data_IF_405871979060
#
_entry.id   IF_405871979060
#
_cell.length_a   1.000
_cell.length_b   1.000
_cell.length_c   1.000
_cell.angle_alpha   90.00
_cell.angle_beta   90.00
_cell.angle_gamma   90.00
#
_symmetry.space_group_name_H-M   'P 1'
#
loop_
_entity.id
_entity.type
_entity.pdbx_description
1 polymer ?
#
# COMPACT_ATOMS: atom_id res chain seq x y z
N UNK A 1 5.83 -7.77 12.61
CA UNK A 1 5.58 -6.00 12.56
C UNK A 1 6.22 -5.36 11.34
N UNK A 2 5.02 -4.41 11.12
CA UNK A 2 5.18 -3.89 9.72
C UNK A 2 5.74 -1.97 10.19
N UNK A 3 6.43 -1.41 9.94
CA UNK A 3 6.92 -0.24 10.11
C UNK A 3 6.92 0.80 8.79
N UNK A 4 6.29 2.03 9.01
CA UNK A 4 6.51 2.72 7.49
C UNK A 4 5.61 4.01 7.85
N UNK A 5 6.37 4.79 6.54
CA UNK A 5 5.84 6.40 6.60
C UNK A 5 4.77 6.22 5.32
N UNK A 6 4.41 7.26 5.03
CA UNK A 6 3.91 7.54 4.37
C UNK A 6 3.31 8.70 3.70
N UNK A 7 3.25 8.85 2.08
CA UNK A 7 2.83 10.31 1.84
C UNK A 7 1.74 10.53 0.60
N UNK A 8 1.16 11.43 0.60
CA UNK A 8 0.58 11.94 -0.89
C UNK A 8 1.46 12.26 -1.87
N UNK A 9 0.92 11.88 -2.94
CA UNK A 9 1.91 11.83 -3.45
C UNK A 9 1.30 12.63 -5.53
N UNK A 10 1.91 12.94 -6.37
CA UNK A 10 1.22 13.56 -7.65
C UNK A 10 1.27 12.91 -9.16
N UNK A 11 1.96 11.65 -8.89
CA UNK A 11 2.14 10.46 -9.64
C UNK A 11 3.20 9.77 -9.72
N UNK A 12 4.22 9.08 -10.91
CA UNK A 12 5.27 8.59 -10.47
C UNK A 12 6.68 9.37 -9.94
N UNK A 13 7.40 9.02 -9.55
CA UNK A 13 8.49 9.67 -9.47
C UNK A 13 9.51 9.83 -10.35
N UNK A 14 10.34 10.59 -10.75
CA UNK A 14 11.17 10.80 -11.74
C UNK A 14 12.51 10.54 -11.47
N UNK A 15 13.96 9.83 -12.43
CA UNK A 15 14.89 9.58 -11.44
C UNK A 15 15.42 8.21 -10.83
N UNK A 16 14.40 7.66 -10.39
CA UNK A 16 14.05 6.90 -9.55
C UNK A 16 14.61 5.33 -10.70
N UNK A 17 15.58 4.30 -10.14
CA UNK A 17 15.04 2.87 -10.66
C UNK A 17 14.00 2.38 -10.51
N UNK A 18 13.24 1.99 -11.09
CA UNK A 18 12.30 1.03 -11.23
C UNK A 18 12.74 -0.27 -10.85
N UNK A 19 12.05 -1.22 -9.83
CA UNK A 19 12.69 -2.36 -9.40
C UNK A 19 10.99 -3.33 -9.68
N UNK A 20 9.98 -3.10 -9.61
CA UNK A 20 8.85 -3.71 -9.70
C UNK A 20 7.63 -3.15 -10.48
N UNK A 21 6.54 -4.04 -11.05
CA UNK A 21 5.36 -3.36 -11.25
C UNK A 21 4.29 -3.96 -11.26
N UNK A 22 3.54 -3.71 -9.90
CA UNK A 22 1.97 -4.92 -9.62
C UNK A 22 0.96 -4.10 -9.66
N UNK A 23 -0.08 -5.07 -10.57
CA UNK A 23 -1.40 -5.11 -10.85
C UNK A 23 -2.04 -5.53 -9.75
N UNK A 24 -2.78 -4.54 -9.00
CA UNK A 24 -3.64 -4.93 -7.33
C UNK A 24 -5.05 -4.58 -7.06
N UNK A 25 -5.81 -5.87 -6.72
CA UNK A 25 -6.92 -5.33 -6.23
C UNK A 25 -6.76 -6.20 -5.25
N UNK A 26 -7.47 -5.23 -4.36
CA UNK A 26 -7.89 -5.47 -2.65
C UNK A 26 -9.31 -5.20 -2.27
N UNK A 27 -9.68 -6.13 -1.57
CA UNK A 27 -10.72 -5.72 -0.67
C UNK A 27 -10.86 -5.72 0.46
N UNK A 28 -11.62 -5.18 1.27
CA UNK A 28 -11.92 -5.11 2.57
C UNK A 28 -13.14 -6.09 3.92
N UNK A 29 -12.96 -7.48 4.17
CA UNK A 29 -13.66 -7.64 5.19
C UNK A 29 -14.10 -7.26 5.88
N UNK A 30 -13.05 -6.78 6.70
CA UNK A 30 -13.33 -6.08 8.14
C UNK A 30 -12.26 -4.69 8.07
N UNK A 31 -12.36 -3.32 8.65
CA UNK A 31 -11.53 -2.11 8.41
C UNK A 31 -11.23 -2.20 9.87
N UNK A 32 -11.82 -2.34 10.78
CA UNK A 32 -10.88 -2.60 12.20
C UNK A 32 -11.48 -3.89 13.31
N UNK A 33 -10.74 -4.71 13.16
CA UNK A 33 -9.34 -4.60 12.87
C UNK A 33 -9.38 -5.03 11.45
N UNK A 34 -8.38 -4.42 10.63
CA UNK A 34 -7.95 -4.48 9.42
C UNK A 34 -7.93 -6.40 8.82
N UNK A 35 -8.54 -6.80 8.00
CA UNK A 35 -8.54 -8.10 7.54
C UNK A 35 -9.11 -7.61 6.21
N UNK A 36 -8.07 -8.04 5.31
CA UNK A 36 -8.43 -7.74 3.44
C UNK A 36 -7.80 -8.70 2.88
N UNK A 37 -8.41 -9.12 1.58
CA UNK A 37 -8.02 -9.69 0.49
C UNK A 37 -7.29 -9.14 -0.29
N UNK A 38 -6.33 -9.43 -1.15
CA UNK A 38 -5.94 -9.07 -2.03
C UNK A 38 -4.77 -9.71 -3.43
N UNK A 39 -5.03 -9.45 -4.35
CA UNK A 39 -4.56 -10.32 -5.25
C UNK A 39 -3.29 -9.21 -5.81
N UNK A 40 -2.32 -10.21 -5.91
CA UNK A 40 -0.91 -8.89 -6.70
C UNK A 40 0.08 -9.70 -7.88
N UNK A 41 -0.61 -9.38 -9.07
CA UNK A 41 -0.05 -9.72 -10.21
C UNK A 41 1.32 -8.59 -10.19
N UNK A 42 2.78 -9.78 -10.09
CA UNK A 42 3.79 -8.64 -10.53
C UNK A 42 4.00 -9.15 -12.06
N UNK A 43 4.46 -7.89 -12.73
CA UNK A 43 4.52 -7.69 -13.98
C UNK A 43 5.68 -8.71 -14.34
N UNK A 44 5.87 -9.63 -15.02
CA UNK A 44 7.10 -10.37 -16.21
C UNK A 44 6.57 -11.58 -14.26
N UNK A 45 6.39 -11.44 -13.55
CA UNK A 45 6.21 -12.85 -12.33
C UNK A 45 5.24 -13.29 -12.13
N UNK A 46 4.45 -14.04 -10.95
CA UNK A 46 4.09 -14.46 -10.75
C UNK A 46 2.84 -13.36 -10.32
N UNK A 47 1.73 -14.37 -9.87
CA UNK A 47 0.03 -13.72 -9.09
C UNK A 47 -0.12 -14.46 -7.87
N UNK A 48 0.51 -13.57 -6.88
CA UNK A 48 0.00 -13.63 -5.21
C UNK A 48 -1.71 -13.83 -4.74
N UNK A 49 -2.26 -14.33 -4.02
CA UNK A 49 -3.54 -13.87 -3.71
C UNK A 49 -3.48 -14.39 -2.43
N UNK A 50 -3.43 -13.06 -1.30
CA UNK A 50 -2.86 -12.77 0.05
C UNK A 50 -4.09 -12.64 1.11
N UNK A 51 -4.24 -12.96 2.02
CA UNK A 51 -5.47 -12.50 3.38
C UNK A 51 -4.72 -12.32 4.24
N UNK A 52 -4.57 -10.92 4.38
CA UNK A 52 -3.78 -10.33 5.42
C UNK A 52 -4.74 -9.64 6.36
N UNK A 53 -4.11 -9.58 8.07
CA UNK A 53 -4.43 -9.26 8.91
C UNK A 53 -4.01 -7.69 9.89
N UNK A 54 -4.27 -7.01 10.07
CA UNK A 54 -3.24 -6.47 10.48
C UNK A 54 -4.39 -5.28 11.60
N UNK A 55 -3.11 -5.37 12.93
CA UNK A 55 -3.69 -4.75 14.06
C UNK A 55 -3.41 -3.62 14.53
N UNK A 56 -3.87 -2.39 15.51
CA UNK A 56 -4.04 -1.03 15.67
C UNK A 56 -2.56 -0.25 15.84
N UNK A 57 -2.10 0.31 15.23
CA UNK A 57 -0.72 1.61 15.38
C UNK A 57 -0.76 2.47 14.07
N UNK A 58 0.13 3.25 14.43
CA UNK A 58 0.12 4.67 13.61
C UNK A 58 1.44 3.93 12.89
N UNK A 59 2.57 4.90 13.15
CA UNK A 59 3.96 4.12 12.64
C UNK A 59 4.53 2.37 12.32
N UNK A 60 4.34 1.56 13.25
CA UNK A 60 4.42 0.58 13.40
C UNK A 60 3.20 -0.53 14.23
N UNK A 61 2.65 -1.50 13.18
CA UNK A 61 1.72 -2.70 13.53
C UNK A 61 1.88 -3.92 13.77
N UNK A 62 1.27 -4.47 13.64
CA UNK A 62 1.31 -5.88 13.96
C UNK A 62 0.79 -6.55 12.50
N UNK A 63 1.46 -7.48 11.47
CA UNK A 63 0.71 -7.50 10.62
C UNK A 63 1.10 -9.31 10.04
N UNK A 64 -0.50 -9.68 9.96
CA UNK A 64 -0.61 -11.16 9.61
C UNK A 64 -0.75 -11.21 8.47
N UNK A 65 0.28 -11.80 7.23
CA UNK A 65 -0.15 -12.27 6.11
C UNK A 65 -0.19 -14.01 6.30
N UNK A 66 -0.98 -14.31 5.10
CA UNK A 66 -1.33 -15.85 4.68
C UNK A 66 -1.20 -16.00 3.27
N UNK A 67 -0.96 -16.61 2.12
CA UNK A 67 -1.36 -17.01 0.97
C UNK A 67 -2.63 -17.89 1.12
N UNK A 68 -3.40 -17.69 0.04
CA UNK A 68 -4.53 -18.40 -0.33
C UNK A 68 -4.78 -18.82 -1.83
N UNK A 69 -5.74 -19.80 -1.89
CA UNK A 69 -5.75 -20.22 -3.58
C UNK A 69 -7.04 -19.83 -3.59
N UNK A 70 -7.19 -19.81 -5.36
CA UNK A 70 -7.98 -19.45 -5.88
C UNK A 70 -9.71 -19.57 -5.51
N UNK A 71 -9.67 -20.12 -5.19
CA UNK A 71 -11.32 -20.78 -4.63
C UNK A 71 -11.67 -19.90 -3.44
N UNK A 72 -10.86 -20.02 -2.41
CA UNK A 72 -11.06 -19.52 -1.05
C UNK A 72 -11.01 -17.62 -1.20
N UNK A 73 -10.14 -17.19 -2.57
CA UNK A 73 -10.25 -15.96 -2.84
C UNK A 73 -11.45 -15.31 -3.20
N UNK A 74 -11.77 -16.59 -4.43
CA UNK A 74 -13.38 -16.19 -4.57
C UNK A 74 -14.52 -16.02 -3.72
N UNK A 75 -14.60 -16.68 -3.08
CA UNK A 75 -15.56 -16.86 -1.89
C UNK A 75 -15.43 -15.31 -1.27
N UNK A 76 -14.37 -15.50 -0.78
CA UNK A 76 -14.01 -13.75 0.04
C UNK A 76 -14.58 -13.23 -0.79
N UNK A 77 -14.35 -12.24 -1.79
CA UNK A 77 -14.51 -11.41 -2.50
C UNK A 77 -16.04 -11.91 -2.96
N UNK A 78 -16.32 -12.95 -3.21
CA UNK A 78 -18.27 -12.86 -3.15
C UNK A 78 -18.81 -12.48 -1.65
N UNK A 79 -18.40 -13.32 -0.67
CA UNK A 79 -19.01 -12.96 0.33
C UNK A 79 -18.51 -11.30 0.56
N UNK A 80 -17.89 -10.00 0.55
CA UNK A 80 -17.29 -8.77 0.48
C UNK A 80 -18.36 -7.92 -0.26
N UNK A 81 -18.58 -8.81 -1.82
CA UNK A 81 -20.14 -8.10 -2.23
C UNK A 81 -19.54 -6.91 -3.09
N UNK A 82 -18.74 -6.13 -2.90
CA UNK A 82 -18.33 -4.95 -3.46
C UNK A 82 -17.54 -4.81 -4.31
N UNK A 83 -16.90 -3.87 -5.17
CA UNK A 83 -16.29 -4.16 -6.16
C UNK A 83 -14.83 -3.45 -5.60
N UNK A 84 -13.50 -4.55 -6.08
CA UNK A 84 -12.36 -4.23 -5.13
C UNK A 84 -11.69 -3.40 -5.70
N UNK A 85 -10.98 -2.09 -5.11
CA UNK A 85 -10.04 -0.98 -5.21
C UNK A 85 -9.27 -1.75 -6.05
N UNK A 86 -8.72 -1.10 -7.06
CA UNK A 86 -7.45 -1.30 -7.66
C UNK A 86 -6.59 -0.26 -7.98
N UNK A 87 -5.17 -0.99 -8.18
CA UNK A 87 -3.85 -0.11 -7.81
C UNK A 87 -2.78 -0.92 -8.29
N UNK A 88 -2.31 0.08 -8.50
CA UNK A 88 -0.84 0.02 -9.47
C UNK A 88 0.36 0.45 -8.43
N UNK A 89 0.90 -0.75 -8.12
CA UNK A 89 2.58 -0.15 -7.20
C UNK A 89 3.17 -0.57 -8.11
N UNK A 90 4.27 0.39 -8.05
CA UNK A 90 5.71 0.45 -8.93
C UNK A 90 6.82 0.44 -7.24
N UNK A 91 7.57 -0.15 -7.26
CA UNK A 91 8.66 -0.42 -6.44
C UNK A 91 9.63 0.65 -7.14
N UNK A 92 10.65 1.28 -6.26
CA UNK A 92 11.94 2.30 -6.66
C UNK A 92 12.62 2.23 -5.33
N UNK A 93 14.10 1.55 -6.38
CA UNK A 93 15.56 1.66 -5.29
C UNK A 93 15.98 3.18 -4.80
N UNK A 94 15.90 3.35 -3.24
CA UNK A 94 16.69 4.17 -2.85
C UNK A 94 17.82 3.47 -2.15
N UNK A 95 18.29 4.57 -1.61
CA UNK A 95 20.06 4.69 -1.10
C UNK A 95 19.72 3.94 -0.13
N UNK A 96 20.81 3.20 0.22
CA UNK A 96 20.84 2.21 2.05
C UNK A 96 19.81 1.28 2.01
N UNK A 97 19.59 0.63 0.43
CA UNK A 97 18.66 -0.48 0.56
C UNK A 97 17.05 -0.42 0.99
N UNK A 98 16.97 0.79 0.76
CA UNK A 98 15.41 1.25 0.94
C UNK A 98 14.48 1.11 -0.38
N UNK A 99 13.54 0.69 -0.47
CA UNK A 99 12.51 1.34 -1.46
C UNK A 99 11.37 2.26 -1.41
N UNK A 100 11.07 2.96 -2.32
CA UNK A 100 10.05 3.43 -2.34
C UNK A 100 8.83 3.28 -2.61
N UNK A 101 7.46 2.74 -2.63
CA UNK A 101 6.26 1.80 -3.11
C UNK A 101 5.80 3.22 -3.65
N UNK A 102 5.38 3.48 -4.87
CA UNK A 102 4.37 4.59 -5.13
C UNK A 102 3.35 3.70 -5.66
N UNK A 103 1.40 4.70 -5.40
CA UNK A 103 0.49 3.67 -5.45
C UNK A 103 -0.30 4.46 -6.10
N UNK A 104 -0.79 4.05 -7.64
CA UNK A 104 -2.06 4.41 -8.43
C UNK A 104 -3.39 3.93 -7.83
N UNK A 105 -4.23 4.84 -7.20
CA UNK A 105 -5.72 4.15 -6.67
C UNK A 105 -6.43 4.39 -7.09
N UNK A 106 -7.37 3.50 -8.30
CA UNK A 106 -8.84 3.28 -8.85
C UNK A 106 -8.00 4.64 -9.66
N UNK A 107 -7.22 4.35 -10.94
CA UNK A 107 -7.15 5.37 -11.86
C UNK A 107 -8.27 5.60 -12.53
N UNK A 108 -9.53 4.75 -12.61
CA UNK A 108 -10.54 5.48 -13.86
C UNK A 108 -11.60 5.72 -13.09
N UNK A 109 -11.54 5.91 -11.83
CA UNK A 109 -12.64 6.44 -11.21
C UNK A 109 -12.48 8.26 -10.73
N UNK A 110 -13.27 9.19 -10.71
CA UNK A 110 -13.11 10.29 -10.08
C UNK A 110 -12.16 10.39 -8.29
N UNK A 111 -12.36 9.24 -7.87
CA UNK A 111 -11.80 9.65 -6.42
C UNK A 111 -10.18 8.92 -6.45
N UNK A 112 -9.64 8.93 -7.59
CA UNK A 112 -8.66 8.23 -7.75
C UNK A 112 -7.34 9.23 -7.32
N UNK A 113 -6.34 8.45 -6.56
CA UNK A 113 -5.43 9.14 -5.67
C UNK A 113 -3.99 8.16 -6.13
N UNK A 114 -2.83 8.67 -5.79
CA UNK A 114 -1.39 8.76 -5.57
C UNK A 114 -0.96 8.71 -3.88
N UNK A 115 -0.21 7.54 -3.70
CA UNK A 115 0.63 7.87 -2.54
C UNK A 115 1.75 7.27 -2.46
N UNK A 116 2.85 7.21 -1.37
CA UNK A 116 3.70 6.52 -1.86
C UNK A 116 4.33 5.87 -0.16
N UNK A 117 4.64 4.82 0.19
CA UNK A 117 5.42 4.43 1.17
C UNK A 117 6.79 4.17 1.36
N UNK A 118 7.75 4.28 2.35
CA UNK A 118 8.67 3.52 2.67
C UNK A 118 8.92 2.66 3.85
N UNK A 119 9.47 1.15 3.58
CA UNK A 119 9.39 0.61 4.91
C UNK A 119 10.31 0.54 5.52
N UNK A 120 10.69 0.09 6.51
CA UNK A 120 11.92 0.20 7.86
C UNK A 120 12.14 -0.92 8.42
N UNK A 121 12.80 -1.43 8.62
CA UNK A 121 13.25 -2.63 9.86
C UNK A 121 13.16 -1.73 11.40
N UNK A 122 13.64 -0.37 11.61
CA UNK A 122 13.04 -0.55 12.88
C UNK A 122 12.57 0.89 13.22
N UNK A 123 11.53 1.67 14.01
CA UNK A 123 11.10 2.52 14.21
C UNK A 123 12.56 3.73 14.37
N UNK A 124 13.41 3.23 14.68
CA UNK A 124 14.49 4.53 15.16
C UNK A 124 14.90 4.73 13.47
N UNK A 125 14.85 4.20 13.08
CA UNK A 125 15.48 4.06 11.48
C UNK A 125 14.61 5.14 10.94
N UNK A 126 12.99 4.81 11.00
CA UNK A 126 12.05 5.40 10.23
C UNK A 126 11.99 6.68 10.51
N UNK A 127 11.98 6.92 12.46
CA UNK A 127 12.24 8.25 12.31
C UNK A 127 13.07 9.38 11.97
N UNK A 128 14.19 8.72 11.51
CA UNK A 128 15.56 9.57 11.25
C UNK A 128 15.59 9.86 10.18
N UNK A 129 14.96 9.01 9.26
CA UNK A 129 15.21 9.08 7.45
C UNK A 129 14.84 10.32 6.96
N UNK A 130 14.87 11.26 6.34
CA UNK A 130 14.93 12.12 5.67
C UNK A 130 14.51 11.69 4.09
N UNK A 131 13.42 12.70 3.42
CA UNK A 131 13.20 11.98 1.76
C UNK A 131 14.60 13.01 1.41
N UNK A 132 15.05 14.08 2.15
CA UNK A 132 16.08 14.69 1.13
C UNK A 132 17.31 14.00 0.70
N UNK A 133 17.81 13.05 1.82
CA UNK A 133 18.88 12.11 1.68
C UNK A 133 18.81 11.46 0.33
N UNK A 134 17.66 11.35 -0.38
CA UNK A 134 17.76 10.52 -1.40
C UNK A 134 16.67 11.61 -2.76
N UNK A 135 17.20 12.85 -2.24
CA UNK A 135 16.92 13.69 -3.19
C UNK A 135 15.35 13.83 -3.61
N UNK A 136 14.28 13.62 -2.70
CA UNK A 136 12.84 13.53 -2.67
C UNK A 136 12.20 14.50 -1.81
N UNK A 137 13.05 15.57 -1.61
CA UNK A 137 12.26 16.77 -0.74
C UNK A 137 11.05 17.00 -1.21
N UNK A 138 10.91 17.58 -2.51
CA UNK A 138 9.56 18.01 -2.81
C UNK A 138 8.66 16.91 -3.31
N UNK A 139 9.44 15.84 -3.94
CA UNK A 139 8.11 14.65 -3.80
C UNK A 139 7.58 14.18 -3.00
N UNK A 140 7.90 13.79 -1.39
CA UNK A 140 7.82 13.29 -0.26
C UNK A 140 7.57 14.45 0.60
N UNK A 141 6.96 15.86 0.30
CA UNK A 141 6.17 16.82 1.20
C UNK A 141 5.18 16.58 1.64
N UNK A 142 4.46 15.30 1.76
CA UNK A 142 3.36 15.66 2.08
C UNK A 142 3.17 14.62 2.75
N UNK A 143 3.75 14.32 4.12
CA UNK A 143 3.66 13.40 4.96
C UNK A 143 2.42 12.82 5.28
N UNK A 144 1.37 11.83 5.82
CA UNK A 144 0.58 11.67 6.24
C UNK A 144 0.59 10.13 7.25
N UNK A 145 1.46 9.70 7.36
CA UNK A 145 1.76 8.73 8.39
C UNK A 145 0.93 8.94 10.26
N UNK A 146 -0.13 7.95 9.27
CA UNK A 146 -1.01 7.69 10.63
C UNK A 146 -1.99 9.26 10.73
N UNK A 147 -2.17 9.83 9.57
CA UNK A 147 -3.33 10.69 10.10
C UNK A 147 -4.53 10.29 9.87
N UNK A 148 -5.69 10.27 10.52
CA UNK A 148 -7.01 10.62 10.52
C UNK A 148 -7.72 10.16 8.35
N UNK A 149 -8.02 9.74 8.26
CA UNK A 149 -9.03 9.68 6.96
C UNK A 149 -7.49 9.42 5.99
N UNK A 150 -6.28 8.55 6.41
CA UNK A 150 -5.60 8.35 5.17
C UNK A 150 -5.21 7.15 4.87
N UNK A 151 -5.76 6.01 5.77
CA UNK A 151 -5.48 4.88 5.07
C UNK A 151 -6.68 4.48 3.75
N UNK A 152 -6.10 2.96 3.39
CA UNK A 152 -6.92 2.23 2.43
C UNK A 152 -8.42 1.81 3.18
N UNK A 153 -8.72 1.45 4.52
CA UNK A 153 -9.68 0.65 4.77
C UNK A 153 -10.39 2.00 4.98
N UNK A 154 -10.08 3.31 5.23
CA UNK A 154 -11.42 4.69 5.37
C UNK A 154 -11.54 4.46 4.02
N UNK A 155 -10.58 4.89 3.10
CA UNK A 155 -11.04 4.82 1.51
C UNK A 155 -11.76 3.98 1.27
N UNK A 156 -11.75 2.60 1.22
CA UNK A 156 -12.42 1.76 1.61
C UNK A 156 -14.01 1.73 1.74
N UNK A 157 -13.86 2.48 2.80
CA UNK A 157 -15.67 2.72 3.56
C UNK A 157 -15.80 3.88 2.63
N UNK A 158 -15.27 4.62 2.56
CA UNK A 158 -15.84 6.27 1.88
C UNK A 158 -16.28 5.78 0.28
N UNK A 159 -15.81 4.75 -0.71
CA UNK A 159 -16.05 4.80 -1.80
C UNK A 159 -16.84 3.25 -2.08
N UNK A 160 -16.85 2.63 -0.99
CA UNK A 160 -17.60 0.99 -1.35
C UNK A 160 -19.01 0.91 -0.19
N UNK A 161 -19.72 2.05 -0.31
CA UNK A 161 -21.01 1.93 0.14
C UNK A 161 -21.98 1.04 -0.11
#
# INVERSE_FOLDING_TARGET
MEIERKWVVTGWPEGLTQTSDYQMDQGYISVRPTVRIRREALQGGRTALVLCFKGAGTLSREEIETEIDAELFAKLEHLIGKPLIRKERRGYRLPGGLTLEVNCVDPDLPTAFWYAEVEFETEAQALAWDPAAAGLADYLHDECTGKPGSSMGEYWLQTRK
#
